data_IF_454273612508
#
_entry.id   IF_454273612508
#
_cell.length_a   1.000
_cell.length_b   1.000
_cell.length_c   1.000
_cell.angle_alpha   90.00
_cell.angle_beta   90.00
_cell.angle_gamma   90.00
#
_symmetry.space_group_name_H-M   'P 1'
#
loop_
_entity.id
_entity.type
_entity.pdbx_description
1 polymer ?
#
# COMPACT_ATOMS: atom_id res chain seq x y z
N UNK A 1 3.01 -6.39 8.34
CA UNK A 1 4.17 -6.39 8.73
C UNK A 1 4.56 -7.14 9.78
N UNK A 2 3.84 -8.20 10.54
CA UNK A 2 4.64 -9.23 11.65
C UNK A 2 4.60 -10.49 10.54
N UNK A 3 3.93 -10.38 10.15
CA UNK A 3 4.26 -11.99 8.66
C UNK A 3 5.70 -12.03 8.55
N UNK A 4 5.78 -10.62 7.67
CA UNK A 4 7.09 -10.29 7.29
C UNK A 4 8.18 -10.22 8.01
N UNK A 5 8.39 -9.82 9.41
CA UNK A 5 8.68 -9.85 10.41
C UNK A 5 9.42 -11.12 10.61
N UNK A 6 8.70 -12.06 10.64
CA UNK A 6 8.96 -13.71 11.09
C UNK A 6 9.68 -14.29 10.07
N UNK A 7 9.37 -13.86 9.20
CA UNK A 7 9.81 -14.44 7.78
C UNK A 7 11.67 -13.97 7.68
N UNK A 8 11.85 -12.91 7.79
CA UNK A 8 12.58 -12.01 7.64
C UNK A 8 13.90 -12.04 8.91
N UNK A 9 13.32 -12.90 10.35
CA UNK A 9 13.95 -12.95 11.39
C UNK A 9 13.79 -14.29 12.15
N UNK A 10 14.32 -15.35 11.12
CA UNK A 10 13.53 -16.80 12.00
C UNK A 10 14.59 -16.91 12.83
N UNK A 11 13.96 -16.95 14.09
CA UNK A 11 14.24 -18.18 15.15
C UNK A 11 14.39 -19.73 14.99
N UNK A 12 15.23 -20.12 14.88
CA UNK A 12 15.63 -21.84 14.57
C UNK A 12 14.95 -22.65 15.09
N UNK A 13 14.69 -22.49 16.74
CA UNK A 13 14.47 -23.71 17.22
C UNK A 13 12.59 -23.08 17.32
N UNK A 14 12.18 -22.40 16.61
CA UNK A 14 10.48 -21.85 16.56
C UNK A 14 10.14 -22.58 15.34
N UNK A 15 11.18 -22.97 14.32
CA UNK A 15 10.36 -22.99 12.81
C UNK A 15 9.32 -23.42 12.33
N UNK A 16 8.77 -24.87 12.98
CA UNK A 16 7.84 -25.32 12.75
C UNK A 16 6.49 -24.46 13.16
N UNK A 17 6.56 -24.21 14.23
CA UNK A 17 5.74 -23.53 14.87
C UNK A 17 5.02 -21.92 14.34
N UNK A 18 6.41 -21.24 13.53
CA UNK A 18 6.09 -20.39 12.76
C UNK A 18 5.52 -20.70 11.59
N UNK A 19 5.92 -21.41 10.98
CA UNK A 19 5.53 -22.47 9.88
C UNK A 19 3.98 -22.53 10.39
N UNK A 20 3.24 -23.04 10.74
CA UNK A 20 1.76 -23.52 11.10
C UNK A 20 0.97 -22.28 11.58
N UNK A 21 1.84 -20.85 12.21
CA UNK A 21 1.31 -19.80 12.32
C UNK A 21 1.02 -18.90 10.97
N UNK A 22 2.05 -19.00 10.40
CA UNK A 22 1.63 -18.69 8.93
C UNK A 22 1.00 -19.26 7.74
N UNK A 23 0.59 -20.46 8.18
CA UNK A 23 -0.45 -21.29 7.28
C UNK A 23 -1.58 -20.84 7.51
N UNK A 24 -1.84 -21.08 9.11
CA UNK A 24 -2.81 -20.49 9.87
C UNK A 24 -3.62 -18.57 9.08
N UNK A 25 -2.50 -17.95 9.03
CA UNK A 25 -2.68 -16.58 8.99
C UNK A 25 -3.15 -16.91 7.30
N UNK A 26 -2.45 -17.29 6.76
CA UNK A 26 -2.62 -17.31 5.22
C UNK A 26 -4.46 -18.14 5.08
N UNK A 27 -4.27 -19.20 5.60
CA UNK A 27 -5.71 -19.72 5.01
C UNK A 27 -7.27 -18.42 5.33
N UNK A 28 -6.75 -17.43 6.62
CA UNK A 28 -7.70 -16.82 7.10
C UNK A 28 -7.81 -15.56 6.37
N UNK A 29 -6.45 -15.01 5.38
CA UNK A 29 -6.56 -13.85 4.56
C UNK A 29 -6.87 -14.17 3.26
N UNK A 30 -7.03 -15.35 2.82
CA UNK A 30 -7.73 -16.03 1.73
C UNK A 30 -9.27 -15.85 1.83
N UNK A 31 -9.78 -15.94 2.69
CA UNK A 31 -11.20 -15.65 3.25
C UNK A 31 -11.94 -14.90 3.79
N UNK A 32 -11.08 -13.82 4.64
CA UNK A 32 -11.44 -12.48 4.78
C UNK A 32 -12.44 -11.88 4.20
N UNK A 33 -13.19 -11.03 4.27
CA UNK A 33 -13.80 -10.16 3.10
C UNK A 33 -13.00 -8.80 3.90
N UNK A 34 -12.13 -8.10 2.73
CA UNK A 34 -12.21 -6.62 3.00
C UNK A 34 -12.82 -5.71 2.41
N UNK A 35 -13.27 -4.70 3.03
CA UNK A 35 -14.16 -3.60 2.81
C UNK A 35 -13.38 -2.03 2.58
N UNK A 36 -12.11 -1.99 2.81
CA UNK A 36 -11.86 -0.68 2.71
C UNK A 36 -10.21 -1.05 2.27
N UNK A 37 -10.29 -0.03 1.22
CA UNK A 37 -8.80 0.22 0.22
C UNK A 37 -7.46 -0.22 1.04
N UNK A 38 -7.20 0.00 2.27
CA UNK A 38 -6.85 -0.34 3.28
C UNK A 38 -6.36 -1.56 3.21
N UNK A 39 -7.45 -2.15 4.00
CA UNK A 39 -8.14 -3.70 3.80
C UNK A 39 -7.49 -4.75 2.66
N UNK A 40 -7.90 -4.19 1.58
CA UNK A 40 -7.66 -5.13 0.55
C UNK A 40 -6.17 -4.67 0.57
N UNK A 41 -5.51 -3.55 0.27
CA UNK A 41 -4.14 -3.56 -0.04
C UNK A 41 -3.34 -4.23 1.02
N UNK A 42 -3.62 -3.97 2.40
CA UNK A 42 -3.29 -4.82 3.31
C UNK A 42 -3.73 -6.52 3.16
N UNK A 43 -4.33 -7.26 2.86
CA UNK A 43 -4.72 -8.58 2.58
C UNK A 43 -3.75 -8.84 1.52
N UNK A 44 -3.74 -8.41 0.68
CA UNK A 44 -2.93 -8.47 -0.69
C UNK A 44 -1.29 -8.42 -0.45
N UNK A 45 -1.25 -7.60 0.38
CA UNK A 45 0.48 -7.12 0.83
C UNK A 45 0.81 -8.42 2.35
N UNK A 46 -0.49 -9.25 2.73
CA UNK A 46 -0.07 -10.16 3.70
C UNK A 46 -0.28 -11.41 3.73
N UNK A 47 -0.63 -11.38 1.94
CA UNK A 47 -0.81 -12.57 1.57
C UNK A 47 0.86 -12.98 0.83
N UNK A 48 1.24 -12.20 0.44
CA UNK A 48 2.50 -12.46 -0.34
C UNK A 48 3.65 -12.72 0.61
N UNK A 49 3.58 -12.11 1.60
CA UNK A 49 3.95 -11.90 2.90
C UNK A 49 4.42 -14.12 3.54
N UNK A 50 3.26 -14.29 3.69
CA UNK A 50 2.49 -15.67 4.04
C UNK A 50 2.53 -16.43 2.96
N UNK A 51 3.53 -16.45 1.94
CA UNK A 51 3.72 -16.80 0.57
C UNK A 51 2.43 -17.88 -0.18
N UNK A 52 1.50 -16.61 -0.41
CA UNK A 52 0.13 -17.41 -1.28
C UNK A 52 1.33 -17.22 -2.92
N UNK A 53 0.86 -17.76 -3.50
CA UNK A 53 1.19 -18.00 -4.68
C UNK A 53 0.63 -16.87 -5.99
N UNK A 54 1.41 -16.97 -6.80
CA UNK A 54 0.46 -15.97 -8.07
C UNK A 54 -0.96 -16.03 -8.26
N UNK A 55 -1.43 -17.33 -8.47
CA UNK A 55 -2.47 -17.50 -8.77
C UNK A 55 -3.61 -17.08 -7.33
N UNK A 56 -2.96 -18.20 -6.11
CA UNK A 56 -4.06 -17.55 -5.15
C UNK A 56 -3.96 -15.74 -4.77
N UNK A 57 -3.66 -15.28 -5.18
CA UNK A 57 -3.28 -13.36 -5.46
C UNK A 57 -4.11 -12.53 -6.56
N UNK A 58 -4.12 -13.07 -7.31
CA UNK A 58 -4.71 -12.87 -8.69
C UNK A 58 -6.12 -12.16 -8.34
N UNK A 59 -7.14 -13.37 -7.70
CA UNK A 59 -8.29 -12.38 -7.10
C UNK A 59 -8.17 -11.42 -6.17
N UNK A 60 -7.49 -11.10 -5.81
CA UNK A 60 -7.43 -9.96 -4.76
C UNK A 60 -6.51 -8.75 -5.56
N UNK A 61 -5.38 -8.85 -6.53
CA UNK A 61 -5.25 -8.13 -7.30
C UNK A 61 -6.51 -7.80 -8.01
N UNK A 62 -7.37 -8.37 -8.79
CA UNK A 62 -8.76 -8.04 -9.42
C UNK A 62 -9.48 -7.06 -8.59
N UNK A 63 -10.04 -7.53 -7.61
CA UNK A 63 -10.25 -6.49 -6.79
C UNK A 63 -9.75 -5.35 -6.74
N UNK A 64 -8.79 -5.51 -6.17
CA UNK A 64 -7.74 -4.01 -6.06
C UNK A 64 -8.21 -2.97 -7.34
N UNK A 65 -7.74 -3.62 -8.34
CA UNK A 65 -7.61 -2.54 -9.41
C UNK A 65 -9.11 -2.35 -9.72
N UNK A 66 -10.51 -3.37 -9.92
CA UNK A 66 -11.62 -2.97 -9.98
C UNK A 66 -11.91 -2.15 -9.00
N UNK A 67 -11.69 -1.80 -7.51
CA UNK A 67 -11.67 -0.11 -6.46
C UNK A 67 -11.59 0.91 -7.59
N UNK A 68 -10.53 1.27 -8.26
CA UNK A 68 -9.90 2.18 -8.80
C UNK A 68 -11.14 3.03 -9.28
N UNK A 69 -11.22 4.50 -9.20
CA UNK A 69 -11.85 5.10 -9.72
C UNK A 69 -11.92 5.60 -11.01
N UNK A 70 -12.57 6.34 -11.81
CA UNK A 70 -12.73 6.83 -13.22
C UNK A 70 -11.16 7.47 -13.63
N UNK A 71 -10.87 8.44 -12.45
CA UNK A 71 -9.95 9.30 -12.70
C UNK A 71 -8.37 8.77 -12.66
N UNK A 72 -8.72 7.84 -11.72
CA UNK A 72 -7.47 6.90 -11.58
C UNK A 72 -6.85 6.31 -10.03
N UNK A 73 -7.85 7.36 -9.19
CA UNK A 73 -7.76 7.50 -8.26
C UNK A 73 -8.37 6.55 -7.24
N UNK A 74 -7.96 5.59 -5.73
CA UNK A 74 -8.37 5.24 -4.98
C UNK A 74 -9.00 6.06 -3.50
N UNK A 75 -9.72 5.57 -3.45
CA UNK A 75 -10.11 5.93 -2.08
C UNK A 75 -10.54 5.14 -0.76
N UNK A 76 -10.41 5.41 0.59
CA UNK A 76 -9.96 4.98 1.51
C UNK A 76 -11.42 3.62 2.11
N UNK A 77 -12.41 4.81 1.82
CA UNK A 77 -14.02 4.22 1.74
C UNK A 77 -15.08 4.56 0.82
N UNK A 78 -15.66 3.71 -0.06
CA UNK A 78 -16.81 3.36 -1.47
C UNK A 78 -17.15 5.14 -1.58
N UNK A 79 -17.73 5.73 -0.13
CA UNK A 79 -18.30 7.03 -0.13
C UNK A 79 -17.47 7.99 0.43
N UNK A 80 -16.21 7.99 0.72
CA UNK A 80 -14.96 9.27 1.10
C UNK A 80 -14.15 9.53 -0.39
N UNK A 81 -14.03 11.10 -0.37
CA UNK A 81 -13.67 11.35 -1.47
C UNK A 81 -11.58 10.58 -1.65
N UNK A 82 -11.63 10.30 -2.93
CA UNK A 82 -10.10 10.08 -3.21
C UNK A 82 -9.50 10.73 -2.50
N UNK A 83 -7.65 10.37 -2.00
CA UNK A 83 -6.66 10.69 -1.69
C UNK A 83 -5.44 10.09 -2.00
N UNK A 84 -4.24 10.70 -1.75
CA UNK A 84 -2.53 10.41 -2.11
C UNK A 84 -2.30 8.67 -0.97
N UNK A 85 -2.98 8.79 -0.20
CA UNK A 85 -2.60 7.69 1.23
C UNK A 85 -3.60 6.37 0.33
N UNK A 86 -4.92 6.65 -0.24
CA UNK A 86 -5.32 5.46 -0.47
C UNK A 86 -4.86 4.83 -2.24
N UNK A 87 -4.37 5.83 -2.84
CA UNK A 87 -3.70 5.94 -4.08
C UNK A 87 -2.68 5.10 -4.47
N UNK A 88 -1.69 5.88 -3.43
CA UNK A 88 -0.18 5.46 -2.68
C UNK A 88 -0.07 3.87 -2.59
N UNK A 89 -0.77 3.80 -1.70
CA UNK A 89 -1.09 2.44 -1.38
C UNK A 89 -1.47 1.16 -1.64
N UNK A 90 -2.98 1.67 -2.43
CA UNK A 90 -3.37 0.71 -3.80
C UNK A 90 -2.13 0.28 -4.68
N UNK A 91 -1.12 1.11 -4.99
CA UNK A 91 -0.46 1.02 -6.49
C UNK A 91 0.81 0.41 -5.84
N UNK A 92 1.09 0.34 -4.47
CA UNK A 92 2.49 0.21 -4.01
C UNK A 92 1.94 -1.74 -3.53
N UNK A 93 0.92 -2.00 -3.29
CA UNK A 93 0.34 -3.21 -3.16
C UNK A 93 0.27 -3.81 -4.40
N UNK A 94 -0.49 -3.27 -5.51
CA UNK A 94 -0.61 -4.13 -7.10
C UNK A 94 0.58 -4.51 -7.55
N UNK A 95 2.00 -3.27 -7.08
CA UNK A 95 3.54 -3.76 -7.94
C UNK A 95 3.83 -4.42 -6.50
N UNK A 96 4.20 -4.41 -5.68
CA UNK A 96 5.12 -5.18 -5.12
C UNK A 96 4.49 -6.67 -4.74
N UNK A 97 3.05 -6.80 -4.45
CA UNK A 97 2.69 -7.97 -4.05
C UNK A 97 1.73 -8.78 -5.11
N UNK A 98 0.92 -7.93 -5.85
CA UNK A 98 0.46 -8.28 -6.79
C UNK A 98 1.39 -8.38 -8.32
N UNK A 99 2.61 -8.22 -7.98
CA UNK A 99 3.46 -8.49 -9.69
C UNK A 99 2.88 -7.58 -10.83
N UNK A 100 2.14 -6.32 -10.60
CA UNK A 100 1.51 -5.85 -11.43
C UNK A 100 2.71 -4.59 -12.04
N UNK A 101 2.77 -4.82 -13.55
CA UNK A 101 4.30 -4.06 -13.71
C UNK A 101 3.60 -2.36 -14.05
N UNK A 102 4.55 -1.99 -13.71
CA UNK A 102 4.93 -0.25 -13.59
C UNK A 102 3.75 0.31 -14.73
N UNK A 103 4.31 -0.39 -16.12
CA UNK A 103 3.47 -0.06 -17.77
C UNK A 103 2.24 -0.32 -17.32
N UNK A 104 1.82 -1.18 -16.74
CA UNK A 104 0.07 -1.32 -16.57
C UNK A 104 -0.90 -0.12 -16.54
N UNK A 105 -1.79 -0.23 -17.21
CA UNK A 105 -2.97 0.85 -17.59
C UNK A 105 -3.61 1.36 -16.42
N UNK A 106 -3.51 0.19 -15.08
CA UNK A 106 -4.50 0.65 -14.13
C UNK A 106 -3.25 1.42 -13.19
N UNK A 107 -1.80 1.14 -13.51
CA UNK A 107 -0.84 1.64 -12.08
C UNK A 107 -0.51 3.12 -13.09
N UNK A 108 -0.39 3.09 -14.41
CA UNK A 108 -0.31 4.87 -14.82
C UNK A 108 -1.22 5.56 -14.31
N UNK A 109 -2.55 4.72 -14.38
CA UNK A 109 -3.49 6.20 -13.95
C UNK A 109 -2.96 6.72 -12.54
N UNK A 110 -3.17 5.72 -12.09
CA UNK A 110 -2.80 5.75 -10.47
C UNK A 110 -1.47 6.78 -10.07
N UNK A 111 -0.54 6.90 -10.87
CA UNK A 111 0.45 7.71 -10.84
C UNK A 111 0.43 9.01 -11.56
N UNK A 112 -0.18 8.95 -12.72
CA UNK A 112 -0.71 10.54 -13.11
C UNK A 112 -1.73 11.26 -12.28
N UNK A 113 -2.42 10.17 -11.64
CA UNK A 113 -3.29 11.11 -10.59
C UNK A 113 -2.32 11.89 -9.56
N UNK A 114 -1.38 10.75 -9.13
CA UNK A 114 -1.13 11.37 -7.84
C UNK A 114 0.43 12.36 -8.79
N UNK A 115 0.79 12.05 -9.48
CA UNK A 115 1.53 13.83 -10.00
C UNK A 115 0.65 14.75 -10.07
N UNK A 116 -0.41 14.90 -10.82
CA UNK A 116 -1.31 15.86 -10.35
C UNK A 116 -1.89 16.32 -9.52
N UNK A 117 -2.12 16.08 -8.35
CA UNK A 117 -2.27 16.10 -7.47
C UNK A 117 -1.05 16.19 -6.09
N UNK A 118 -0.24 16.07 -6.58
CA UNK A 118 0.95 16.84 -5.94
C UNK A 118 0.73 18.39 -5.15
N UNK A 119 1.01 18.39 -4.04
CA UNK A 119 1.17 19.99 -3.89
C UNK A 119 2.48 21.04 -4.41
N UNK A 120 2.06 21.63 -5.13
CA UNK A 120 2.92 22.63 -5.68
C UNK A 120 4.38 22.95 -4.74
N UNK A 121 3.99 23.37 -3.52
CA UNK A 121 4.41 24.18 -2.48
C UNK A 121 5.80 23.52 -2.00
N UNK A 122 5.65 22.33 -1.66
CA UNK A 122 6.06 21.25 -1.00
C UNK A 122 7.01 20.29 -1.59
N UNK A 123 5.96 19.43 -2.07
CA UNK A 123 6.18 18.73 -3.14
C UNK A 123 5.42 17.23 -2.03
N UNK A 124 4.90 17.48 -0.94
CA UNK A 124 4.04 16.20 -0.92
C UNK A 124 3.05 16.15 -1.00
N UNK A 125 1.74 14.98 -0.53
CA UNK A 125 0.52 14.45 -1.15
C UNK A 125 0.17 15.02 0.41
N UNK A 126 -1.63 16.12 0.18
CA UNK A 126 -2.38 16.02 1.52
C UNK A 126 -3.22 14.64 1.38
N UNK A 127 -3.44 14.67 2.79
CA UNK A 127 -4.67 13.41 3.12
C UNK A 127 -5.28 13.81 4.24
N UNK A 128 -6.75 13.77 4.53
CA UNK A 128 -7.40 14.86 5.22
C UNK A 128 -7.47 13.60 6.46
N UNK A 129 -7.39 13.99 7.88
CA UNK A 129 -7.51 13.47 8.97
C UNK A 129 -9.08 12.83 9.05
N UNK A 130 -9.55 11.74 9.12
CA UNK A 130 -10.41 11.05 9.36
C UNK A 130 -11.42 10.48 11.06
N UNK A 131 -10.11 10.56 11.47
CA UNK A 131 -10.21 10.16 12.89
C UNK A 131 -10.00 10.82 13.42
N UNK A 132 -10.46 10.70 14.91
CA UNK A 132 -10.57 11.82 16.13
C UNK A 132 -8.84 11.30 16.65
N UNK A 133 -8.12 11.85 17.23
CA UNK A 133 -6.51 11.52 17.50
C UNK A 133 -6.43 11.70 18.70
N UNK A 134 -6.39 10.40 19.18
CA UNK A 134 -6.28 9.90 20.25
C UNK A 134 -4.83 10.75 21.48
N UNK A 135 -3.95 11.44 20.82
CA UNK A 135 -2.87 12.01 21.22
C UNK A 135 -2.96 13.91 20.77
N UNK A 136 -2.54 14.84 21.78
CA UNK A 136 -3.23 16.20 21.54
C UNK A 136 -2.32 16.56 20.62
N UNK A 137 -1.92 17.64 18.97
CA UNK A 137 -1.24 18.03 18.29
C UNK A 137 -0.40 19.11 18.98
N UNK A 138 0.56 18.90 19.73
CA UNK A 138 1.94 19.34 20.67
C UNK A 138 2.93 19.80 19.47
N UNK A 139 2.93 19.51 18.18
CA UNK A 139 3.67 19.88 17.03
C UNK A 139 3.84 19.58 16.08
N UNK A 140 4.59 20.32 15.24
CA UNK A 140 4.25 20.13 13.54
C UNK A 140 5.33 19.51 13.02
N UNK A 141 5.78 18.33 12.71
CA UNK A 141 6.47 17.80 12.01
C UNK A 141 6.60 17.67 10.68
N UNK A 142 5.52 17.96 9.80
CA UNK A 142 5.19 17.70 8.02
C UNK A 142 4.17 18.78 8.11
N UNK A 143 4.12 19.22 6.66
CA UNK A 143 3.32 19.94 6.59
C UNK A 143 1.76 19.64 6.40
N UNK A 144 1.14 20.67 6.35
CA UNK A 144 -0.83 20.32 6.28
C UNK A 144 -1.27 20.35 7.27
N UNK A 145 -0.56 21.20 9.03
CA UNK A 145 -1.29 21.04 10.15
C UNK A 145 -1.85 20.05 10.91
N UNK A 146 -3.08 20.05 11.03
CA UNK A 146 -3.80 18.98 11.67
C UNK A 146 -3.73 17.64 10.96
N UNK A 147 -3.59 17.31 9.42
CA UNK A 147 -3.63 16.73 9.19
C UNK A 147 -2.45 16.15 8.64
N UNK A 148 -0.73 16.49 9.04
CA UNK A 148 0.14 16.36 8.88
C UNK A 148 0.74 14.41 8.44
N UNK A 149 0.10 13.81 9.57
CA UNK A 149 0.29 12.19 10.12
C UNK A 149 0.28 11.35 8.91
N UNK A 150 -0.98 11.53 8.72
CA UNK A 150 -2.01 11.18 7.64
C UNK A 150 -1.30 11.45 6.08
N UNK A 151 -0.84 13.19 5.89
CA UNK A 151 -0.05 13.33 4.81
C UNK A 151 1.23 12.80 4.25
N UNK A 152 1.83 12.88 5.44
CA UNK A 152 3.12 12.13 5.18
C UNK A 152 3.54 10.70 5.35
N UNK A 153 2.26 10.00 5.82
CA UNK A 153 2.00 8.72 5.17
C UNK A 153 1.88 8.45 3.56
N UNK A 154 1.21 9.58 3.16
CA UNK A 154 0.67 9.55 1.62
C UNK A 154 1.48 9.90 1.31
N UNK A 155 2.32 10.76 1.55
CA UNK A 155 3.40 11.53 0.92
C UNK A 155 4.43 10.31 1.16
N UNK A 156 5.07 9.19 1.60
CA UNK A 156 5.70 7.93 1.78
C UNK A 156 4.98 7.47 0.99
N UNK A 157 3.94 6.80 1.06
CA UNK A 157 3.40 5.68 0.01
C UNK A 157 3.37 5.96 -1.63
N UNK A 158 3.29 7.32 -1.55
CA UNK A 158 2.93 8.43 -2.87
C UNK A 158 4.72 7.97 -3.84
N UNK A 159 5.60 8.95 -2.75
CA UNK A 159 6.92 8.50 -3.42
C UNK A 159 7.08 7.08 -3.79
N UNK A 160 6.76 6.15 -2.84
CA UNK A 160 7.54 5.03 -3.17
C UNK A 160 6.79 4.25 -4.31
N UNK A 161 5.57 4.55 -4.67
CA UNK A 161 4.48 4.35 -6.21
C UNK A 161 5.21 4.83 -7.44
N UNK A 162 5.63 6.23 -6.66
CA UNK A 162 6.38 6.88 -8.35
C UNK A 162 7.81 6.00 -8.33
N UNK A 163 8.62 5.86 -6.90
CA UNK A 163 9.83 5.41 -7.32
C UNK A 163 9.85 3.88 -8.37
N UNK A 164 8.96 2.96 -8.61
CA UNK A 164 8.54 1.87 -9.05
C UNK A 164 8.75 2.49 -10.66
N UNK A 165 8.65 3.68 -11.10
CA UNK A 165 7.94 3.74 -12.35
C UNK A 165 9.81 4.50 -12.94
N UNK A 166 10.69 4.39 -12.48
CA UNK A 166 11.78 5.14 -12.72
C UNK A 166 12.65 3.69 -13.24
N UNK A 167 13.38 3.77 -14.30
CA UNK A 167 14.15 2.36 -14.79
C UNK A 167 15.03 1.91 -13.16
N UNK A 168 15.24 0.34 -13.73
CA UNK A 168 15.98 0.45 -13.06
C UNK A 168 17.91 0.83 -13.25
N UNK A 169 18.20 1.55 -12.16
CA UNK A 169 19.88 1.83 -12.67
C UNK A 169 20.53 0.64 -12.73
N UNK A 170 21.30 0.63 -13.94
CA UNK A 170 22.33 -0.18 -14.07
C UNK A 170 23.11 -0.54 -13.36
N UNK A 171 23.62 -1.87 -12.73
CA UNK A 171 24.47 -2.03 -11.97
C UNK A 171 25.77 -1.24 -12.54
N UNK A 172 26.30 -0.49 -12.41
CA UNK A 172 27.71 -0.19 -12.49
C UNK A 172 29.00 -1.48 -12.40
N UNK A 173 29.26 -2.10 -13.80
CA UNK A 173 30.40 -3.12 -13.45
C UNK A 173 31.90 -2.60 -13.04
N UNK A 174 32.04 -2.94 -11.78
CA UNK A 174 33.04 -2.96 -10.95
C UNK A 174 34.22 -4.09 -11.32
#
# INVERSE_FOLDING_TARGET
MALRSIKLYPIPGRREEFKERVDRAKRWLLSAKAFSTEERSMQLNALADAGASRSERAPFVKTLKAAQNQDGSWSQLPSVRPDAYATGEALYALHVSGSVPANDPVYQKGVQWLLRNQLAADGSWFAPTRTVPVQPHTFESFPNGWHQFVSDAASCWATMALLFTLPDKPRSSS
#
